data_IF_469327571182
#
_entry.id   IF_469327571182
#
_cell.length_a   1.000
_cell.length_b   1.000
_cell.length_c   1.000
_cell.angle_alpha   90.00
_cell.angle_beta   90.00
_cell.angle_gamma   90.00
#
_symmetry.space_group_name_H-M   'P 1'
#
loop_
_entity.id
_entity.type
_entity.pdbx_description
1 polymer ?
#
# COMPACT_ATOMS: atom_id res chain seq x y z
N UNK A 1 8.25 44.14 -46.84
CA UNK A 1 8.74 44.14 -45.59
C UNK A 1 7.94 44.02 -44.95
N UNK A 2 6.75 42.59 -44.46
CA UNK A 2 5.89 42.23 -43.41
C UNK A 2 6.64 41.46 -42.79
N UNK A 3 6.70 41.48 -41.73
CA UNK A 3 6.81 40.50 -40.37
C UNK A 3 6.48 39.72 -39.86
N UNK A 4 6.65 38.58 -40.08
CA UNK A 4 5.46 37.37 -39.51
C UNK A 4 5.53 37.32 -38.06
N UNK A 5 4.92 37.13 -37.56
CA UNK A 5 4.53 36.97 -35.50
C UNK A 5 4.32 35.53 -35.93
N UNK A 6 5.21 34.62 -35.66
CA UNK A 6 4.51 33.16 -34.78
C UNK A 6 4.13 33.48 -33.22
N UNK A 7 2.39 32.73 -33.59
CA UNK A 7 1.45 32.94 -32.41
C UNK A 7 1.69 31.66 -32.01
N UNK A 8 2.40 30.87 -31.12
CA UNK A 8 2.43 29.90 -30.17
C UNK A 8 1.22 29.78 -29.35
N UNK A 9 0.17 28.85 -29.78
CA UNK A 9 -0.96 28.48 -29.42
C UNK A 9 -1.18 27.73 -27.81
N UNK A 10 -0.80 28.67 -26.93
CA UNK A 10 -1.09 28.18 -25.24
C UNK A 10 -2.44 26.97 -25.51
N UNK A 11 -1.85 25.53 -24.96
CA UNK A 11 -2.83 24.47 -24.54
C UNK A 11 -3.54 25.26 -23.40
N UNK A 12 -5.13 25.05 -23.99
CA UNK A 12 -6.10 25.57 -22.62
C UNK A 12 -5.64 24.36 -21.67
N UNK A 13 -5.73 24.93 -20.46
CA UNK A 13 -5.86 24.67 -18.90
C UNK A 13 -7.18 23.58 -18.44
N UNK A 14 -8.19 23.09 -19.21
CA UNK A 14 -9.68 22.92 -19.38
C UNK A 14 -9.65 21.05 -19.57
N UNK A 15 -8.46 20.13 -20.04
CA UNK A 15 -8.37 19.32 -20.01
C UNK A 15 -8.38 18.01 -18.59
N UNK A 16 -8.35 18.30 -17.47
CA UNK A 16 -7.89 17.18 -16.24
C UNK A 16 -8.84 16.76 -15.69
N UNK A 17 -10.31 17.34 -15.51
CA UNK A 17 -11.06 17.65 -14.55
C UNK A 17 -12.20 15.78 -14.83
N UNK A 18 -11.67 14.72 -15.80
CA UNK A 18 -12.35 13.59 -16.04
C UNK A 18 -11.90 12.35 -15.59
N UNK A 19 -10.40 12.64 -15.08
CA UNK A 19 -10.00 11.56 -14.87
C UNK A 19 -9.58 10.62 -13.37
N UNK A 20 -10.59 11.64 -12.43
CA UNK A 20 -11.02 10.69 -11.16
C UNK A 20 -12.28 10.33 -11.23
N UNK A 21 -12.99 9.93 -11.90
CA UNK A 21 -14.47 9.48 -12.16
C UNK A 21 -14.15 7.99 -11.94
N UNK A 22 -14.10 7.89 -10.27
CA UNK A 22 -14.74 6.91 -9.63
C UNK A 22 -14.60 5.16 -10.49
N UNK A 23 -13.35 4.58 -9.79
CA UNK A 23 -13.85 3.19 -9.09
C UNK A 23 -14.36 3.65 -7.71
N UNK A 24 -15.67 4.08 -7.92
CA UNK A 24 -16.34 3.51 -6.91
C UNK A 24 -16.72 2.32 -7.44
N UNK A 25 -16.44 1.18 -5.99
CA UNK A 25 -17.51 0.29 -6.23
C UNK A 25 -18.61 0.75 -5.30
N UNK A 26 -19.52 0.55 -6.43
CA UNK A 26 -20.97 0.79 -5.66
C UNK A 26 -21.57 0.09 -4.80
N UNK A 27 -21.03 0.30 -3.86
CA UNK A 27 -21.73 -0.56 -2.26
C UNK A 27 -22.75 -0.89 -2.70
N UNK A 28 -23.32 -1.97 -3.06
CA UNK A 28 -24.60 -2.63 -2.56
C UNK A 28 -24.44 -3.13 -1.77
N UNK A 29 -24.87 -2.99 -0.39
CA UNK A 29 -25.12 -3.33 1.10
C UNK A 29 -25.70 -4.97 0.61
N UNK A 30 -24.67 -5.97 0.12
CA UNK A 30 -25.39 -7.07 0.02
C UNK A 30 -25.43 -7.35 1.76
N UNK A 31 -26.36 -7.88 2.51
CA UNK A 31 -26.69 -8.35 3.61
C UNK A 31 -25.85 -10.08 3.77
N UNK A 32 -24.45 -10.12 3.54
CA UNK A 32 -24.30 -11.53 4.16
C UNK A 32 -24.24 -11.66 5.53
N UNK A 33 -24.91 -12.72 5.55
CA UNK A 33 -24.73 -13.79 7.08
C UNK A 33 -23.83 -13.70 8.06
N UNK A 34 -23.51 -12.95 9.13
CA UNK A 34 -22.77 -13.14 9.97
C UNK A 34 -21.91 -14.19 10.84
N UNK A 35 -20.38 -15.13 10.36
CA UNK A 35 -19.92 -15.62 10.98
C UNK A 35 -19.47 -15.04 12.22
N UNK A 36 -19.03 -15.81 13.42
CA UNK A 36 -18.86 -15.35 14.72
C UNK A 36 -17.28 -14.85 14.81
N UNK A 37 -17.41 -13.17 14.79
CA UNK A 37 -16.28 -12.38 15.30
C UNK A 37 -16.07 -12.73 16.91
N UNK A 38 -15.16 -13.47 16.86
CA UNK A 38 -14.22 -13.84 18.07
C UNK A 38 -13.49 -12.10 18.14
N UNK A 39 -14.74 -11.22 18.46
CA UNK A 39 -14.60 -9.88 19.39
C UNK A 39 -13.88 -10.50 20.93
N UNK A 40 -12.47 -10.73 20.94
CA UNK A 40 -11.66 -10.25 22.04
C UNK A 40 -11.79 -8.75 22.14
N UNK A 41 -11.98 -7.99 23.11
CA UNK A 41 -12.30 -7.13 23.23
C UNK A 41 -11.37 -5.91 22.81
N UNK A 42 -10.83 -5.79 21.48
CA UNK A 42 -10.03 -5.20 21.31
C UNK A 42 -9.89 -3.59 21.61
N UNK A 43 -8.93 -3.07 22.03
CA UNK A 43 -9.17 -1.50 22.43
C UNK A 43 -8.21 -1.03 21.17
N UNK A 44 -9.08 -0.28 20.21
CA UNK A 44 -8.88 0.76 19.45
C UNK A 44 -8.41 2.32 19.61
N UNK A 45 -7.21 2.74 19.19
CA UNK A 45 -6.88 4.20 20.00
C UNK A 45 -6.70 4.85 18.55
N UNK A 46 -7.14 5.53 18.12
CA UNK A 46 -6.80 6.92 16.89
C UNK A 46 -5.68 7.73 17.65
N UNK A 47 -4.68 7.53 16.86
CA UNK A 47 -3.52 7.85 17.61
C UNK A 47 -2.78 9.69 16.99
N UNK A 48 -3.03 9.42 15.85
CA UNK A 48 -2.69 11.11 15.23
C UNK A 48 -2.58 10.46 13.58
N UNK A 49 -3.11 12.07 12.98
CA UNK A 49 -2.94 11.72 11.56
C UNK A 49 -1.59 11.94 11.04
N UNK A 50 -0.59 11.13 10.46
CA UNK A 50 -0.03 10.98 10.11
C UNK A 50 1.17 12.31 9.06
N UNK A 51 0.09 12.40 7.82
CA UNK A 51 0.32 13.23 6.66
C UNK A 51 -0.38 13.09 5.45
N UNK A 52 -0.86 14.60 4.99
CA UNK A 52 -1.97 14.68 4.16
C UNK A 52 -2.84 15.95 4.72
N UNK A 53 -3.87 15.84 4.73
CA UNK A 53 -4.67 17.36 5.05
C UNK A 53 -5.02 16.49 6.78
N UNK A 54 -5.43 17.84 6.93
CA UNK A 54 -6.01 18.03 8.26
C UNK A 54 -4.40 18.06 9.50
N UNK A 55 -3.48 17.85 8.99
CA UNK A 55 -2.13 18.17 9.63
C UNK A 55 -1.13 19.28 8.97
N UNK A 56 -0.79 19.92 9.43
CA UNK A 56 0.79 20.91 8.85
C UNK A 56 1.37 20.36 7.87
N UNK A 57 1.63 20.87 6.92
CA UNK A 57 2.35 20.72 5.54
C UNK A 57 3.45 20.18 6.28
N UNK A 58 4.44 19.09 5.91
CA UNK A 58 5.79 18.90 5.96
C UNK A 58 6.24 18.07 4.52
N UNK A 59 7.52 18.63 4.44
CA UNK A 59 8.41 17.86 2.91
C UNK A 59 6.97 18.29 2.05
N UNK A 60 5.88 18.87 1.67
CA UNK A 60 5.52 19.76 0.75
C UNK A 60 4.20 17.82 0.39
N UNK A 61 4.18 17.87 1.42
CA UNK A 61 3.10 16.36 1.71
C UNK A 61 1.75 16.95 2.25
N UNK A 62 0.95 17.39 1.49
CA UNK A 62 -0.24 18.36 1.93
C UNK A 62 -1.49 17.41 1.67
N UNK A 63 -1.70 16.53 0.55
CA UNK A 63 -2.69 15.71 0.69
C UNK A 63 -1.73 14.61 0.16
N UNK A 64 -2.24 13.47 0.71
CA UNK A 64 -1.86 11.83 0.13
C UNK A 64 -2.08 10.98 0.94
N UNK A 65 -1.52 9.62 0.14
CA UNK A 65 -2.29 8.71 0.31
C UNK A 65 -1.09 6.81 0.89
N UNK A 66 -1.60 6.26 0.92
CA UNK A 66 -0.91 4.73 1.65
C UNK A 66 -0.25 4.92 2.77
N UNK A 67 1.13 5.30 2.88
CA UNK A 67 2.20 5.62 4.05
C UNK A 67 2.12 4.14 4.81
N UNK A 68 2.68 3.23 3.85
CA UNK A 68 3.51 1.99 3.99
C UNK A 68 4.81 2.06 4.21
N UNK A 69 5.27 1.19 5.96
CA UNK A 69 6.48 1.69 6.44
C UNK A 69 7.14 0.36 6.03
N UNK A 70 8.28 0.58 6.28
CA UNK A 70 9.41 -0.25 6.29
C UNK A 70 10.74 0.22 7.39
N UNK A 71 11.63 -0.65 7.70
CA UNK A 71 12.61 -0.43 9.22
C UNK A 71 13.64 -0.69 7.67
N UNK A 72 14.66 0.88 7.30
CA UNK A 72 15.76 0.76 6.76
C UNK A 72 17.03 -0.23 7.24
N UNK A 73 18.01 -0.72 6.44
CA UNK A 73 18.49 -1.26 7.12
C UNK A 73 19.26 -0.26 8.24
N UNK A 74 19.56 0.63 8.26
CA UNK A 74 20.17 1.85 9.70
C UNK A 74 19.31 1.45 10.61
N UNK A 75 17.73 1.12 10.45
CA UNK A 75 17.27 1.09 11.66
C UNK A 75 15.96 1.99 12.05
N UNK A 76 16.09 3.51 11.27
CA UNK A 76 15.09 4.36 10.79
C UNK A 76 14.02 3.48 10.07
N UNK A 77 12.17 4.27 10.48
CA UNK A 77 11.52 4.14 9.67
C UNK A 77 11.45 5.10 8.49
N UNK A 78 11.08 4.20 7.28
CA UNK A 78 10.59 5.05 5.84
C UNK A 78 8.84 4.45 5.75
N UNK A 79 8.19 5.58 5.17
CA UNK A 79 7.17 5.44 4.73
C UNK A 79 6.97 5.77 3.35
N UNK A 80 6.76 5.07 2.61
CA UNK A 80 6.24 5.06 1.53
C UNK A 80 4.64 5.82 1.09
N UNK A 81 4.62 6.71 0.33
CA UNK A 81 3.44 7.37 0.26
C UNK A 81 3.29 7.06 -1.27
N UNK A 82 1.68 7.12 -1.78
CA UNK A 82 1.20 7.20 -3.38
C UNK A 82 0.84 8.04 -4.23
N UNK A 83 -0.16 8.60 -4.61
CA UNK A 83 -0.29 10.09 -5.34
C UNK A 83 -0.39 11.52 -3.98
N UNK A 84 0.66 12.18 -4.15
CA UNK A 84 0.87 13.03 -3.20
C UNK A 84 0.43 14.59 -3.71
N UNK A 85 -0.06 15.75 -3.38
CA UNK A 85 -0.07 16.56 -3.63
C UNK A 85 0.30 17.66 -2.74
N UNK A 86 0.86 18.83 -3.56
CA UNK A 86 1.37 20.19 -2.02
C UNK A 86 0.28 20.46 -1.30
N UNK A 87 -0.85 20.72 -2.07
CA UNK A 87 -2.06 21.35 -1.65
C UNK A 87 -3.11 20.24 -1.23
N UNK A 88 -4.12 20.08 -2.50
CA UNK A 88 -4.98 19.27 -2.49
C UNK A 88 -5.16 18.16 -3.42
N UNK A 89 -5.85 17.36 -3.36
CA UNK A 89 -6.39 16.23 -4.77
C UNK A 89 -6.46 16.97 -6.17
N UNK A 90 -5.76 16.67 -7.11
CA UNK A 90 -5.50 17.15 -8.09
C UNK A 90 -5.03 18.37 -8.21
N UNK A 91 -4.38 19.09 -6.86
CA UNK A 91 -3.62 20.40 -6.95
C UNK A 91 -2.43 20.50 -7.64
N UNK A 92 -1.65 21.41 -6.93
CA UNK A 92 -0.12 21.57 -7.89
C UNK A 92 0.77 20.51 -7.11
N UNK A 93 1.66 20.19 -8.32
CA UNK A 93 2.95 19.20 -7.80
C UNK A 93 2.46 18.04 -7.34
N UNK A 94 1.81 17.45 -8.40
CA UNK A 94 1.26 15.92 -8.24
C UNK A 94 2.52 15.23 -8.72
N UNK A 95 3.27 14.20 -7.25
CA UNK A 95 3.91 13.42 -6.89
C UNK A 95 3.61 11.69 -6.47
N UNK A 96 4.06 10.58 -7.66
CA UNK A 96 4.18 9.03 -6.80
C UNK A 96 5.36 8.21 -7.07
N UNK A 97 5.45 7.31 -6.45
CA UNK A 97 5.31 7.53 -5.28
C UNK A 97 6.24 8.84 -4.32
N UNK A 98 6.36 8.64 -3.16
CA UNK A 98 7.10 9.75 -2.46
C UNK A 98 7.29 9.17 -0.52
N UNK A 99 8.21 9.38 -0.20
CA UNK A 99 8.72 8.83 1.10
C UNK A 99 9.55 9.73 1.98
N UNK A 100 8.87 9.39 3.67
CA UNK A 100 9.69 10.21 4.34
C UNK A 100 10.08 9.58 5.40
N UNK A 101 11.05 9.40 6.13
CA UNK A 101 11.69 9.23 7.32
C UNK A 101 10.96 9.54 8.67
N UNK A 102 11.15 8.65 9.42
CA UNK A 102 10.72 8.65 10.90
C UNK A 102 11.91 8.09 11.75
N UNK A 103 12.27 8.73 13.15
CA UNK A 103 13.23 8.27 14.25
C UNK A 103 12.41 7.63 15.32
N UNK A 104 11.59 7.37 15.28
CA UNK A 104 10.13 7.17 16.28
C UNK A 104 10.29 6.06 16.81
N UNK A 105 10.58 6.03 18.24
CA UNK A 105 10.57 4.71 18.71
C UNK A 105 9.61 3.95 19.46
N UNK A 106 8.90 5.20 20.33
CA UNK A 106 7.76 5.23 21.22
C UNK A 106 6.27 5.56 20.01
N UNK A 107 5.62 4.29 19.82
CA UNK A 107 4.60 4.23 18.79
C UNK A 107 3.32 5.06 19.67
N UNK A 108 3.31 4.85 20.61
CA UNK A 108 1.93 5.72 21.50
C UNK A 108 1.78 6.72 21.55
N UNK A 109 3.06 7.76 21.18
CA UNK A 109 2.51 9.33 20.92
C UNK A 109 2.82 9.77 19.41
N UNK A 110 2.58 8.59 18.74
CA UNK A 110 2.57 8.54 16.97
C UNK A 110 3.84 8.87 16.72
N UNK A 111 3.89 8.26 15.25
CA UNK A 111 5.21 8.58 14.17
C UNK A 111 5.29 10.43 14.30
N UNK A 112 6.37 10.52 14.23
CA UNK A 112 6.96 12.34 13.53
C UNK A 112 7.48 11.86 12.46
N UNK A 113 7.56 12.58 11.24
CA UNK A 113 8.99 12.67 10.34
C UNK A 113 9.57 13.36 10.48
N UNK A 114 10.85 12.92 10.45
CA UNK A 114 12.42 14.12 10.78
C UNK A 114 13.35 14.01 9.46
N UNK A 115 12.39 13.47 8.11
CA UNK A 115 13.16 13.83 6.68
C UNK A 115 12.18 13.18 5.51
N UNK A 116 12.63 13.24 4.51
CA UNK A 116 12.26 12.60 3.24
C UNK A 116 13.67 11.93 2.59
N UNK A 117 13.17 10.61 1.56
CA UNK A 117 13.47 10.52 0.76
C UNK A 117 14.02 11.16 -0.78
N UNK A 118 14.79 10.46 -1.71
CA UNK A 118 14.82 11.10 -2.63
C UNK A 118 16.54 12.16 -2.86
N UNK A 119 17.15 11.86 -4.51
CA UNK A 119 18.45 12.46 -5.05
C UNK A 119 18.37 13.77 -4.22
N UNK A 120 19.81 13.91 -3.35
CA UNK A 120 20.04 14.76 -2.90
C UNK A 120 19.76 15.50 -1.30
N UNK A 121 20.83 15.15 -0.11
CA UNK A 121 20.35 14.78 1.10
C UNK A 121 19.67 16.13 1.45
N UNK A 122 18.71 17.41 1.30
CA UNK A 122 17.97 18.25 1.73
C UNK A 122 16.86 17.36 2.52
N UNK A 123 17.09 17.05 3.48
CA UNK A 123 15.77 16.31 4.56
C UNK A 123 14.88 17.36 5.16
N UNK A 124 15.51 18.78 4.33
CA UNK A 124 14.08 20.03 4.88
C UNK A 124 14.02 20.56 3.85
N UNK A 125 13.46 19.71 2.77
CA UNK A 125 13.04 20.19 1.08
C UNK A 125 11.45 19.74 0.90
N UNK A 126 11.19 19.78 -0.45
CA UNK A 126 9.98 18.99 -0.57
C UNK A 126 10.27 18.05 -0.93
N UNK A 127 9.33 16.89 -0.51
CA UNK A 127 9.63 15.77 -0.76
C UNK A 127 9.44 15.24 -2.49
N UNK A 128 10.52 14.68 -3.14
CA UNK A 128 10.03 14.51 -4.70
C UNK A 128 9.63 13.28 -4.68
N UNK A 129 8.94 13.40 -6.52
CA UNK A 129 8.76 12.18 -7.24
C UNK A 129 9.93 11.29 -7.14
N UNK A 130 9.99 10.07 -6.30
CA UNK A 130 11.45 8.72 -6.15
C UNK A 130 12.11 8.76 -7.44
N UNK A 131 10.91 8.60 -8.74
CA UNK A 131 12.08 8.88 -10.02
C UNK A 131 11.18 9.34 -10.99
N UNK A 132 11.80 9.42 -11.95
CA UNK A 132 11.06 10.70 -12.81
C UNK A 132 9.97 9.81 -13.59
N UNK A 133 8.68 10.08 -14.17
CA UNK A 133 7.85 9.57 -14.82
C UNK A 133 6.46 10.75 -15.07
N UNK A 134 6.11 11.29 -16.58
CA UNK A 134 5.08 12.53 -16.71
C UNK A 134 3.88 11.69 -16.11
N UNK A 135 3.18 12.37 -15.38
CA UNK A 135 1.61 11.95 -14.88
C UNK A 135 0.79 12.43 -16.12
N UNK A 136 1.08 11.41 -17.18
CA UNK A 136 0.20 12.23 -18.56
C UNK A 136 -0.90 10.64 -18.86
N UNK A 137 -1.28 10.11 -20.64
CA UNK A 137 -1.74 8.98 -20.71
C UNK A 137 -1.31 8.05 -20.53
N UNK A 138 -0.63 8.22 -20.84
CA UNK A 138 0.93 6.94 -20.66
C UNK A 138 0.63 6.24 -19.48
N UNK A 139 1.53 7.25 -18.23
CA UNK A 139 1.70 7.11 -17.09
C UNK A 139 0.93 7.89 -16.52
N UNK A 140 -0.42 7.56 -16.13
CA UNK A 140 -1.71 8.20 -15.59
C UNK A 140 -0.71 8.30 -13.92
N UNK A 141 -0.02 7.17 -12.92
CA UNK A 141 0.40 7.55 -12.23
C UNK A 141 1.28 5.84 -11.68
N UNK A 142 2.09 5.75 -11.11
CA UNK A 142 2.83 4.78 -10.39
C UNK A 142 2.86 4.69 -8.99
N UNK A 143 1.64 3.41 -8.56
CA UNK A 143 1.28 3.13 -6.92
C UNK A 143 2.45 2.43 -6.59
N UNK A 144 2.88 2.95 -5.10
CA UNK A 144 3.24 1.69 -4.62
C UNK A 144 2.67 0.81 -3.68
N UNK A 145 3.04 -0.50 -3.88
CA UNK A 145 1.86 -1.60 -3.62
C UNK A 145 2.36 -2.18 -2.13
N UNK A 146 3.59 -2.27 -1.90
CA UNK A 146 4.74 -2.53 -0.44
C UNK A 146 6.10 -2.67 -0.88
N UNK A 147 6.52 -2.02 0.29
CA UNK A 147 8.14 -2.14 0.59
C UNK A 147 8.62 -2.72 1.96
N UNK A 148 9.40 -3.66 1.43
CA UNK A 148 10.42 -4.69 2.54
C UNK A 148 11.83 -4.55 2.12
N UNK A 149 12.57 -4.01 3.27
CA UNK A 149 14.07 -4.95 3.59
C UNK A 149 14.62 -5.83 3.53
N UNK A 150 15.76 -6.26 2.86
CA UNK A 150 16.23 -7.63 2.78
C UNK A 150 18.18 -7.73 2.65
N UNK A 151 18.51 -7.97 3.97
CA UNK A 151 19.73 -7.70 4.60
C UNK A 151 20.06 -6.27 4.01
N UNK A 152 21.02 -5.74 3.66
CA UNK A 152 21.31 -3.84 3.32
C UNK A 152 20.52 -3.21 2.03
N UNK A 153 19.59 -4.12 1.88
CA UNK A 153 18.75 -3.43 0.49
C UNK A 153 17.32 -3.94 0.55
N UNK A 154 16.86 -2.58 -0.29
CA UNK A 154 15.60 -2.38 0.18
C UNK A 154 14.47 -2.41 -1.32
N UNK A 155 14.06 -3.24 -1.61
CA UNK A 155 12.77 -3.53 -2.61
C UNK A 155 11.43 -2.68 -2.40
N UNK A 156 10.97 -2.52 -3.58
CA UNK A 156 9.39 -1.61 -3.84
C UNK A 156 8.96 -1.95 -5.27
N UNK A 157 7.88 -2.35 -4.55
CA UNK A 157 6.90 -2.98 -5.60
C UNK A 157 5.94 -2.03 -6.00
N UNK A 158 5.78 -1.95 -7.15
CA UNK A 158 5.09 -0.33 -8.29
C UNK A 158 4.36 -0.71 -9.13
N UNK A 159 2.90 -0.16 -9.50
CA UNK A 159 1.95 -0.28 -9.63
C UNK A 159 1.46 0.95 -11.28
N UNK A 160 2.22 0.50 -12.32
CA UNK A 160 2.30 1.38 -13.14
C UNK A 160 0.73 1.17 -13.54
N UNK A 161 0.34 2.27 -13.57
CA UNK A 161 -1.51 2.60 -14.24
C UNK A 161 -1.41 3.74 -15.46
N UNK A 162 -2.14 3.58 -16.20
CA UNK A 162 -2.61 3.89 -17.79
C UNK A 162 -3.28 3.62 -18.88
N UNK A 163 -3.96 4.21 -19.35
CA UNK A 163 -4.45 5.24 -19.74
C UNK A 163 -4.93 6.17 -18.99
N UNK A 164 -5.61 5.49 -17.92
CA UNK A 164 -6.54 6.20 -16.63
C UNK A 164 -5.80 5.53 -15.30
N UNK A 165 -6.53 5.68 -14.08
CA UNK A 165 -6.25 5.62 -12.86
C UNK A 165 -7.33 4.09 -12.97
N UNK A 166 -6.01 2.65 -12.86
CA UNK A 166 -7.05 1.87 -12.50
C UNK A 166 -7.09 0.74 -13.25
N UNK A 167 -6.29 1.09 -14.39
CA UNK A 167 -5.83 0.39 -16.18
C UNK A 167 -4.23 0.43 -15.87
N UNK A 168 -4.19 -0.88 -15.29
CA UNK A 168 -2.88 -1.99 -14.83
C UNK A 168 -1.56 -2.08 -16.13
N UNK A 169 -0.96 -1.17 -16.55
CA UNK A 169 -0.10 -1.70 -17.57
C UNK A 169 0.54 -2.59 -16.74
N UNK A 170 1.78 -2.74 -15.93
CA UNK A 170 2.42 -3.73 -15.60
C UNK A 170 2.94 -3.61 -14.20
N UNK A 171 3.27 -4.48 -13.38
CA UNK A 171 4.10 -3.83 -11.98
C UNK A 171 5.22 -4.35 -12.41
N UNK A 172 6.56 -3.44 -11.27
CA UNK A 172 7.87 -3.34 -11.35
C UNK A 172 8.74 -3.65 -10.27
N UNK A 173 9.44 -3.93 -10.26
CA UNK A 173 10.54 -3.76 -8.79
C UNK A 173 11.53 -2.66 -9.06
N UNK A 174 11.87 -2.06 -7.93
CA UNK A 174 12.27 -1.05 -7.68
C UNK A 174 13.32 -1.58 -6.62
N UNK A 175 14.71 -1.05 -6.35
CA UNK A 175 15.95 -1.02 -5.09
C UNK A 175 16.16 0.52 -4.54
N UNK A 176 16.58 -0.24 -3.47
CA UNK A 176 17.38 0.95 -2.64
C UNK A 176 18.67 0.58 -1.98
N UNK A 177 19.97 0.76 -2.11
CA UNK A 177 20.98 0.49 -1.80
C UNK A 177 21.84 1.27 -0.70
N UNK A 178 21.09 2.33 0.04
CA UNK A 178 21.41 3.51 0.44
C UNK A 178 20.27 3.96 1.48
N UNK A 179 19.71 3.64 2.38
CA UNK A 179 18.42 3.54 3.12
C UNK A 179 17.08 4.05 2.59
N UNK A 180 17.04 3.55 1.69
CA UNK A 180 15.39 4.22 0.72
C UNK A 180 15.83 5.67 0.28
N UNK A 181 16.88 5.96 0.43
CA UNK A 181 18.03 7.63 -0.24
C UNK A 181 17.30 7.74 -1.93
N UNK A 182 17.70 6.67 -2.47
CA UNK A 182 17.78 6.54 -3.91
C UNK A 182 17.31 5.32 -4.31
N UNK A 183 16.18 5.28 -5.60
CA UNK A 183 15.56 4.10 -6.07
C UNK A 183 16.15 3.68 -7.29
N UNK A 184 16.78 2.06 -7.69
CA UNK A 184 16.84 1.87 -9.07
C UNK A 184 15.71 1.07 -9.65
N UNK A 185 15.44 0.87 -10.98
CA UNK A 185 14.49 0.45 -11.30
C UNK A 185 15.57 -1.27 -11.61
N UNK A 186 15.25 -2.31 -11.56
CA UNK A 186 15.71 -3.69 -11.48
C UNK A 186 15.57 -4.34 -12.29
N UNK A 187 15.10 -3.59 -13.73
CA UNK A 187 14.87 -4.19 -14.92
C UNK A 187 13.92 -5.28 -14.82
N UNK A 188 12.79 -5.55 -13.07
CA UNK A 188 12.05 -6.72 -13.61
C UNK A 188 10.76 -5.78 -13.74
N UNK A 189 10.04 -6.26 -14.68
CA UNK A 189 8.28 -5.92 -14.64
C UNK A 189 7.21 -7.58 -14.23
N UNK A 190 6.29 -7.11 -13.93
CA UNK A 190 5.78 -8.43 -13.95
C UNK A 190 4.06 -7.65 -14.94
N UNK A 191 3.84 -8.53 -15.81
CA UNK A 191 2.60 -8.51 -17.03
C UNK A 191 1.29 -8.44 -15.71
N UNK A 192 0.43 -7.49 -16.59
CA UNK A 192 -0.64 -6.60 -15.46
C UNK A 192 -1.48 -7.92 -15.53
N UNK A 193 -1.74 -9.18 -16.29
CA UNK A 193 -2.12 -10.13 -16.17
C UNK A 193 -1.73 -11.79 -15.52
N UNK A 194 -0.51 -10.86 -14.90
CA UNK A 194 -0.05 -12.62 -14.28
C UNK A 194 -0.93 -12.88 -12.89
N UNK A 195 -1.24 -14.32 -13.19
CA UNK A 195 -2.01 -15.10 -12.16
C UNK A 195 -3.64 -14.41 -12.33
N UNK A 196 -3.81 -14.46 -13.86
CA UNK A 196 -5.05 -13.78 -14.07
C UNK A 196 -5.48 -12.13 -13.34
N UNK A 197 -4.37 -10.88 -13.52
CA UNK A 197 -4.42 -9.94 -12.88
C UNK A 197 -4.17 -9.89 -11.13
N UNK A 198 -3.97 -10.98 -10.77
CA UNK A 198 -3.74 -11.38 -8.92
C UNK A 198 -2.14 -10.73 -8.60
N UNK A 199 -1.46 -10.39 -9.52
CA UNK A 199 -0.16 -10.06 -8.61
C UNK A 199 0.19 -8.38 -9.39
N UNK A 200 -1.22 -7.71 -9.24
CA UNK A 200 -0.95 -6.59 -9.44
C UNK A 200 -0.64 -5.56 -7.98
N UNK A 201 -1.47 -6.21 -6.99
CA UNK A 201 -1.46 -5.38 -5.67
C UNK A 201 -0.97 -6.39 -4.46
N UNK A 202 0.55 -6.19 -4.38
CA UNK A 202 1.25 -7.15 -3.71
C UNK A 202 1.53 -7.07 -2.57
N UNK A 203 1.78 -7.83 -1.35
CA UNK A 203 2.83 -7.27 0.09
C UNK A 203 3.55 -8.78 0.33
N UNK A 204 4.64 -8.13 0.85
CA UNK A 204 5.30 -9.53 1.56
C UNK A 204 6.27 -9.43 2.93
N UNK A 205 6.76 -11.06 3.14
CA UNK A 205 7.01 -10.90 4.14
C UNK A 205 8.64 -11.92 3.87
N UNK A 206 9.81 -11.45 4.62
CA UNK A 206 10.83 -12.56 4.24
C UNK A 206 10.83 -13.53 5.61
N UNK A 207 11.06 -14.59 5.40
CA UNK A 207 10.84 -16.09 6.06
C UNK A 207 12.53 -16.46 6.34
N UNK A 208 12.79 -17.25 7.44
CA UNK A 208 13.95 -17.33 8.06
C UNK A 208 14.59 -18.83 7.31
N UNK A 209 13.60 -19.12 6.60
CA UNK A 209 14.09 -19.95 5.35
C UNK A 209 15.18 -19.78 3.99
N UNK A 210 15.16 -18.42 4.37
CA UNK A 210 15.68 -17.89 2.64
C UNK A 210 14.54 -17.17 1.67
N UNK A 211 13.61 -17.64 2.00
CA UNK A 211 12.15 -17.14 0.93
C UNK A 211 12.01 -15.61 1.22
N UNK A 212 11.11 -15.22 0.48
CA UNK A 212 10.19 -13.99 0.76
C UNK A 212 8.89 -14.56 0.01
N UNK A 213 8.00 -14.39 1.16
CA UNK A 213 6.61 -14.89 0.44
C UNK A 213 5.69 -13.71 0.31
N UNK A 214 5.15 -13.97 -0.87
CA UNK A 214 4.67 -12.78 -1.25
C UNK A 214 2.75 -13.13 -1.79
N UNK A 215 1.86 -12.52 -0.89
CA UNK A 215 0.39 -12.04 -1.42
C UNK A 215 0.42 -11.59 -2.41
N UNK A 216 -0.84 -11.57 -3.03
CA UNK A 216 -1.21 -10.60 -4.60
C UNK A 216 -2.29 -10.93 -4.43
N UNK A 217 -2.83 -9.29 -5.05
CA UNK A 217 -4.57 -9.44 -5.48
C UNK A 217 -4.23 -8.25 -6.76
N UNK A 218 -5.64 -8.07 -7.03
CA UNK A 218 -6.12 -7.04 -7.69
C UNK A 218 -6.03 -5.92 -7.83
N UNK A 219 -5.42 -4.95 -8.17
CA UNK A 219 -5.29 -3.33 -7.71
C UNK A 219 -6.67 -3.04 -7.57
N UNK A 220 -7.99 -3.32 -8.46
CA UNK A 220 -9.65 -2.82 -8.79
C UNK A 220 -10.13 -3.25 -7.09
N UNK A 221 -9.21 -4.43 -6.54
CA UNK A 221 -10.04 -4.80 -5.39
C UNK A 221 -10.87 -5.82 -5.94
N UNK A 222 -10.60 -6.52 -7.37
CA UNK A 222 -12.05 -7.28 -7.72
C UNK A 222 -11.34 -8.51 -8.20
N UNK A 223 -10.58 -9.43 -7.15
CA UNK A 223 -10.01 -10.29 -6.43
C UNK A 223 -9.77 -11.12 -5.71
N UNK A 224 -9.66 -12.17 -5.93
CA UNK A 224 -8.93 -13.34 -4.32
C UNK A 224 -7.72 -13.14 -4.62
N UNK A 225 -7.07 -13.32 -3.06
CA UNK A 225 -5.60 -13.78 -3.21
C UNK A 225 -4.85 -14.94 -3.67
N UNK A 226 -3.53 -14.39 -3.78
CA UNK A 226 -3.02 -15.62 -4.86
C UNK A 226 -1.51 -15.63 -3.69
N UNK A 227 -0.81 -16.33 -3.63
CA UNK A 227 0.32 -16.80 -2.80
C UNK A 227 1.65 -16.94 -3.41
N UNK A 228 2.39 -16.28 -3.66
CA UNK A 228 3.92 -16.68 -4.41
C UNK A 228 5.20 -16.74 -3.08
N UNK A 229 6.13 -17.34 -4.05
CA UNK A 229 7.56 -16.91 -2.82
C UNK A 229 8.59 -17.00 -4.10
N UNK A 230 9.58 -16.50 -3.98
CA UNK A 230 10.78 -15.87 -4.53
C UNK A 230 11.85 -16.37 -3.08
N UNK A 231 13.05 -16.93 -3.54
CA UNK A 231 14.32 -17.09 -2.77
C UNK A 231 14.88 -15.58 -2.81
N UNK A 232 15.29 -15.24 -1.62
CA UNK A 232 15.56 -13.81 -1.24
C UNK A 232 16.54 -12.78 -2.13
N UNK A 233 17.56 -14.16 -2.44
CA UNK A 233 18.80 -13.43 -3.23
C UNK A 233 18.47 -13.45 -4.85
N UNK A 234 17.26 -14.12 -5.22
CA UNK A 234 16.76 -14.09 -6.75
C UNK A 234 15.79 -13.12 -7.19
N UNK A 235 15.45 -11.99 -5.87
CA UNK A 235 14.38 -10.80 -5.90
C UNK A 235 14.15 -10.33 -7.39
N UNK A 236 15.39 -10.50 -8.31
CA UNK A 236 15.20 -9.76 -9.53
C UNK A 236 15.23 -10.56 -10.89
N UNK A 237 14.56 -11.68 -10.52
CA UNK A 237 14.09 -12.73 -11.81
C UNK A 237 12.53 -13.52 -11.84
N UNK A 238 12.13 -12.90 -12.55
CA UNK A 238 11.07 -13.21 -12.55
C UNK A 238 10.79 -15.07 -12.57
N UNK A 239 11.68 -16.07 -13.20
CA UNK A 239 11.12 -17.45 -13.19
C UNK A 239 11.66 -18.04 -11.62
N UNK A 240 12.29 -17.07 -11.01
CA UNK A 240 12.57 -17.75 -10.01
C UNK A 240 11.57 -16.98 -8.90
N UNK A 241 10.22 -17.00 -8.89
CA UNK A 241 8.90 -16.49 -8.30
C UNK A 241 8.19 -18.27 -8.75
N UNK A 242 7.90 -18.78 -7.61
CA UNK A 242 7.21 -19.73 -7.52
C UNK A 242 6.23 -19.41 -7.12
N UNK A 243 4.97 -19.93 -7.84
CA UNK A 243 2.94 -20.20 -7.25
C UNK A 243 2.87 -21.30 -5.78
N UNK A 244 2.01 -20.69 -5.37
CA UNK A 244 1.55 -21.60 -4.42
C UNK A 244 0.06 -21.98 -5.21
N UNK A 245 -0.33 -23.43 -5.66
CA UNK A 245 -1.02 -23.83 -6.10
C UNK A 245 -1.56 -25.17 -5.63
N UNK A 246 -2.71 -25.42 -5.85
CA UNK A 246 -3.69 -26.74 -5.43
C UNK A 246 -3.66 -27.86 -6.67
N UNK A 247 -3.02 -28.71 -7.20
CA UNK A 247 -3.45 -29.70 -8.57
C UNK A 247 -2.65 -31.14 -8.13
N UNK A 248 -3.22 -31.99 -8.41
CA UNK A 248 -3.07 -33.57 -8.73
C UNK A 248 -3.74 -33.63 -6.99
N UNK A 249 -4.39 -33.27 -6.38
CA UNK A 249 -4.97 -33.77 -4.97
C UNK A 249 -3.90 -33.12 -3.81
N UNK A 250 -3.22 -32.26 -3.79
CA UNK A 250 -2.23 -31.70 -3.02
C UNK A 250 -1.72 -30.02 -3.47
N UNK A 251 -1.97 -29.25 -2.20
CA UNK A 251 -1.15 -28.51 -2.42
C UNK A 251 0.81 -28.16 -2.86
N UNK A 252 1.48 -27.46 -3.22
CA UNK A 252 2.78 -27.41 -3.53
C UNK A 252 2.79 -25.85 -4.34
N UNK A 253 3.94 -26.12 -4.07
CA UNK A 253 4.96 -24.58 -5.06
C UNK A 253 5.25 -24.89 -6.33
N UNK A 254 5.04 -24.40 -7.30
CA UNK A 254 5.17 -24.55 -8.23
C UNK A 254 4.38 -25.29 -9.38
N UNK A 255 3.58 -25.46 -8.41
CA UNK A 255 2.10 -25.56 -9.25
C UNK A 255 1.10 -24.18 -9.48
N UNK A 256 0.24 -24.65 -10.78
CA UNK A 256 -0.61 -23.47 -11.37
C UNK A 256 -1.24 -22.63 -10.27
N UNK A 257 -1.11 -21.32 -10.20
CA UNK A 257 -1.25 -20.98 -9.47
C UNK A 257 -3.04 -20.59 -8.41
N UNK A 258 -3.30 -20.92 -7.70
CA UNK A 258 -4.47 -21.23 -7.08
C UNK A 258 -5.06 -20.22 -5.79
N UNK A 259 -6.14 -19.52 -5.96
CA UNK A 259 -6.62 -18.53 -4.94
C UNK A 259 -6.57 -19.22 -3.56
N UNK A 260 -5.87 -18.58 -2.76
CA UNK A 260 -5.75 -19.09 -1.57
C UNK A 260 -6.92 -17.93 -0.34
N UNK A 261 -7.48 -16.98 -0.69
CA UNK A 261 -8.82 -16.59 0.00
C UNK A 261 -9.66 -16.16 -1.57
N UNK A 262 -10.33 -16.33 -1.21
CA UNK A 262 -11.72 -15.73 -2.11
C UNK A 262 -12.24 -14.40 -1.73
N UNK A 263 -12.83 -13.64 -2.61
CA UNK A 263 -13.17 -12.18 -2.01
C UNK A 263 -13.00 -10.85 -2.81
N UNK A 264 -12.72 -9.65 -2.26
CA UNK A 264 -12.67 -8.54 -2.73
C UNK A 264 -11.82 -7.94 -1.51
N UNK A 265 -10.45 -7.65 -1.83
CA UNK A 265 -9.42 -7.25 -1.42
C UNK A 265 -8.10 -6.04 -1.76
N UNK A 266 -8.05 -5.23 -1.08
CA UNK A 266 -7.34 -4.45 -1.33
C UNK A 266 -6.07 -4.03 -0.20
N UNK A 267 -5.00 -3.19 -0.55
CA UNK A 267 -3.97 -2.95 0.14
C UNK A 267 -3.36 -4.02 1.25
N UNK A 268 -2.15 -4.75 0.98
CA UNK A 268 -2.49 -5.72 2.13
C UNK A 268 -0.84 -5.24 2.85
N UNK A 269 -0.91 -6.20 3.92
CA UNK A 269 0.47 -5.73 4.73
C UNK A 269 0.73 -7.18 5.41
N UNK A 270 2.08 -8.40 4.74
CA UNK A 270 2.21 -9.60 5.39
C UNK A 270 3.41 -9.09 6.01
N UNK A 271 3.59 -9.28 7.47
CA UNK A 271 4.70 -9.49 7.90
C UNK A 271 5.25 -10.61 8.67
N UNK A 272 6.91 -10.75 9.32
CA UNK A 272 6.53 -12.19 9.97
C UNK A 272 6.49 -10.88 11.63
N UNK A 273 6.01 -11.68 12.92
CA UNK A 273 6.13 -10.79 13.76
C UNK A 273 5.95 -12.05 14.85
N UNK A 274 6.61 -11.71 16.12
CA UNK A 274 6.48 -12.15 17.20
C UNK A 274 6.13 -13.76 17.01
N UNK A 275 7.55 -14.32 16.36
CA UNK A 275 7.41 -15.50 15.63
C UNK A 275 6.31 -16.24 15.29
N UNK A 276 5.40 -15.58 14.14
CA UNK A 276 4.15 -15.73 13.78
C UNK A 276 4.47 -14.94 12.40
N UNK A 277 3.63 -15.03 11.35
CA UNK A 277 3.03 -14.34 10.45
C UNK A 277 1.61 -13.48 10.23
N UNK A 278 1.60 -12.10 10.76
CA UNK A 278 0.31 -11.48 10.45
C UNK A 278 0.15 -10.87 9.09
N UNK A 279 -0.99 -10.84 8.76
CA UNK A 279 -1.17 -10.32 7.21
C UNK A 279 -2.53 -9.49 7.86
N UNK A 280 -2.48 -8.53 7.43
CA UNK A 280 -3.29 -7.17 7.62
C UNK A 280 -4.23 -6.77 6.11
N UNK A 281 -5.40 -6.47 5.90
CA UNK A 281 -5.85 -6.02 4.46
C UNK A 281 -7.07 -5.22 4.45
N UNK A 282 -7.15 -4.61 3.78
CA UNK A 282 -8.17 -3.76 3.34
C UNK A 282 -9.26 -4.85 2.99
N UNK A 283 -10.51 -5.47 3.15
CA UNK A 283 -11.39 -5.77 3.03
C UNK A 283 -12.74 -5.06 2.39
N UNK A 284 -12.68 -5.07 1.15
CA UNK A 284 -13.49 -3.69 0.48
C UNK A 284 -14.79 -4.68 0.45
N UNK A 285 -14.62 -6.11 0.40
CA UNK A 285 -16.47 -6.76 0.35
C UNK A 285 -17.26 -6.20 1.65
N UNK A 286 -16.34 -6.65 2.84
CA UNK A 286 -16.98 -6.29 4.18
C UNK A 286 -16.56 -4.76 4.72
N UNK A 287 -16.13 -3.72 3.75
CA UNK A 287 -15.48 -2.30 4.33
C UNK A 287 -14.65 -2.14 5.36
N UNK A 288 -14.24 -3.07 5.15
CA UNK A 288 -12.96 -3.17 7.04
C UNK A 288 -11.56 -3.29 6.87
N UNK A 289 -11.00 -3.15 7.75
CA UNK A 289 -9.53 -3.78 7.85
C UNK A 289 -9.73 -4.91 8.50
N UNK A 290 -8.64 -5.83 8.38
CA UNK A 290 -9.05 -7.24 8.77
C UNK A 290 -7.62 -7.81 9.26
N UNK A 291 -7.62 -8.68 10.50
CA UNK A 291 -5.97 -9.22 10.23
C UNK A 291 -6.44 -10.95 10.67
N UNK A 292 -5.17 -11.29 10.29
CA UNK A 292 -5.02 -13.29 10.50
C UNK A 292 -3.95 -13.41 11.11
N UNK A 293 -3.37 -14.02 12.36
CA UNK A 293 -2.00 -14.41 12.78
C UNK A 293 -2.21 -16.09 12.39
N UNK A 294 -0.91 -16.38 11.45
CA UNK A 294 -0.54 -17.78 10.35
C UNK A 294 0.52 -17.82 11.53
N UNK A 295 0.45 -19.26 11.49
CA UNK A 295 1.84 -19.86 11.30
C UNK A 295 2.60 -20.02 10.40
N UNK A 296 2.62 -20.44 9.63
CA UNK A 296 3.03 -20.36 8.37
C UNK A 296 2.59 -19.30 7.46
N UNK A 297 3.05 -18.81 6.06
CA UNK A 297 2.59 -18.44 4.75
C UNK A 297 1.68 -19.00 4.15
N UNK A 298 1.69 -20.30 4.46
CA UNK A 298 0.89 -21.42 3.76
C UNK A 298 -0.16 -21.99 4.41
N UNK A 299 -0.54 -21.16 6.00
CA UNK A 299 -1.95 -21.67 6.40
C UNK A 299 -2.84 -21.18 5.78
N UNK A 300 -3.77 -22.51 5.99
CA UNK A 300 -5.35 -22.04 5.09
C UNK A 300 -6.40 -21.12 5.62
N UNK A 301 -5.82 -19.67 4.94
CA UNK A 301 -6.69 -18.41 5.13
C UNK A 301 -8.29 -19.12 5.07
N UNK A 302 -8.95 -19.77 4.68
CA UNK A 302 -10.28 -20.12 4.51
C UNK A 302 -10.70 -20.66 6.07
N UNK A 303 -10.01 -21.12 6.99
CA UNK A 303 -10.21 -21.52 8.13
C UNK A 303 -9.35 -20.91 9.05
N UNK A 304 -8.39 -19.97 8.54
CA UNK A 304 -7.52 -18.84 10.16
C UNK A 304 -8.44 -18.47 10.52
N UNK A 305 -7.68 -18.07 12.08
CA UNK A 305 -8.95 -17.00 12.38
C UNK A 305 -8.91 -16.11 12.02
N UNK A 306 -10.12 -15.05 11.93
CA UNK A 306 -10.11 -13.60 11.14
C UNK A 306 -10.61 -12.31 12.56
N UNK A 307 -9.69 -11.25 12.47
CA UNK A 307 -10.60 -10.39 13.62
C UNK A 307 -10.16 -9.57 12.63
N UNK A 308 -11.41 -8.14 12.79
CA UNK A 308 -11.58 -6.83 12.56
C UNK A 308 -11.00 -5.98 13.37
N UNK A 309 -9.98 -4.98 12.38
CA UNK A 309 -9.40 -4.27 13.43
C UNK A 309 -10.12 -2.81 13.20
N UNK A 310 -10.41 -2.44 12.27
CA UNK A 310 -11.27 -1.28 11.74
C UNK A 310 -12.29 -1.65 10.96
N UNK A 311 -13.75 -0.67 11.19
CA UNK A 311 -14.97 -0.78 10.53
C UNK A 311 -14.90 0.24 9.32
N UNK A 312 -15.41 0.04 8.28
CA UNK A 312 -15.86 1.40 7.86
C UNK A 312 -17.15 2.09 8.36
N UNK A 313 -17.33 3.23 7.68
CA UNK A 313 -18.46 4.01 8.55
C UNK A 313 -19.12 4.85 7.11
N UNK A 314 -19.84 5.66 7.12
CA UNK A 314 -20.44 7.14 6.84
C UNK A 314 -19.57 8.08 7.19
N UNK A 315 -19.41 9.13 6.61
CA UNK A 315 -18.87 10.38 6.75
C UNK A 315 -19.93 10.91 7.80
N UNK A 316 -19.05 11.44 9.07
CA UNK A 316 -19.87 12.15 9.92
C UNK A 316 -20.19 11.01 11.01
N UNK A 317 -20.26 9.66 11.28
CA UNK A 317 -20.36 8.73 11.98
C UNK A 317 -19.14 7.91 12.29
N UNK A 318 -17.42 8.74 12.29
CA UNK A 318 -16.37 8.20 13.01
C UNK A 318 -16.58 8.70 14.12
N UNK A 319 -15.67 7.27 14.67
CA UNK A 319 -15.22 7.01 16.26
C UNK A 319 -14.11 6.22 16.34
N UNK A 320 -13.50 5.86 17.53
CA UNK A 320 -11.63 5.51 17.25
C UNK A 320 -11.74 4.14 16.40
N UNK A 321 -12.51 3.30 16.48
CA UNK A 321 -12.77 1.85 15.61
C UNK A 321 -13.62 1.99 14.25
N UNK A 322 -14.48 3.00 13.87
CA UNK A 322 -15.38 3.59 12.67
C UNK A 322 -14.57 4.28 12.27
N UNK A 323 -14.15 4.34 10.60
CA UNK A 323 -13.32 5.32 10.10
C UNK A 323 -13.65 5.21 8.60
N UNK A 324 -14.26 6.34 8.08
CA UNK A 324 -14.92 6.84 6.62
C UNK A 324 -14.29 6.21 5.34
N UNK A 325 -14.41 5.89 4.87
CA UNK A 325 -13.46 5.34 3.24
C UNK A 325 -11.99 5.42 3.81
N UNK A 326 -11.94 4.45 4.46
CA UNK A 326 -10.47 3.68 5.24
C UNK A 326 -10.15 2.80 3.75
N UNK A 327 -8.89 2.92 3.72
CA UNK A 327 -8.34 1.45 3.08
C UNK A 327 -6.27 1.35 3.63
N UNK A 328 -6.15 0.41 3.19
CA UNK A 328 -4.58 0.28 3.71
C UNK A 328 -4.66 -0.53 4.83
N UNK A 329 -4.19 0.07 6.26
CA UNK A 329 -3.53 -1.08 7.04
C UNK A 329 -2.56 -1.92 7.59
N UNK A 330 -1.64 -0.65 7.18
CA UNK A 330 0.34 -1.09 7.36
C UNK A 330 0.78 -1.56 8.44
N UNK A 331 1.17 -2.44 8.73
CA UNK A 331 1.85 -2.63 10.48
C UNK A 331 3.19 -1.92 10.45
N UNK A 332 3.00 -0.97 11.28
CA UNK A 332 4.29 -0.37 12.07
C UNK A 332 5.12 -0.60 12.33
N UNK A 333 6.75 -0.58 12.23
CA UNK A 333 7.48 -1.33 12.94
C UNK A 333 8.01 -1.06 14.61
N UNK A 334 7.77 -1.57 14.97
CA UNK A 334 7.88 -1.59 16.19
C UNK A 334 6.28 -2.16 16.78
N UNK A 335 5.48 -2.25 16.40
CA UNK A 335 4.47 -3.07 16.73
C UNK A 335 4.93 -4.64 17.18
N UNK A 336 3.70 -5.14 17.70
CA UNK A 336 4.05 -6.63 18.19
C UNK A 336 2.77 -7.25 18.28
N UNK A 337 2.85 -8.24 18.44
CA UNK A 337 1.34 -9.20 17.69
C UNK A 337 -0.26 -8.86 19.14
N UNK A 338 0.31 -8.25 20.28
CA UNK A 338 -0.84 -7.85 21.50
C UNK A 338 -1.03 -6.25 21.65
N UNK A 339 0.04 -5.55 20.03
CA UNK A 339 0.31 -4.12 20.66
C UNK A 339 0.57 -3.80 19.04
N UNK A 340 -0.06 -3.66 17.90
CA UNK A 340 -0.46 -3.31 16.67
C UNK A 340 -0.57 -2.02 16.52
N UNK A 341 0.40 -1.20 15.71
CA UNK A 341 0.07 0.36 15.31
C UNK A 341 0.14 0.04 13.67
N UNK A 342 -0.91 0.92 13.39
CA UNK A 342 -1.30 0.76 11.90
C UNK A 342 -1.41 2.32 11.62
N UNK A 343 -0.42 2.23 9.99
CA UNK A 343 -0.61 3.46 9.23
C UNK A 343 -2.27 3.16 8.07
N UNK A 344 -3.23 4.03 8.52
CA UNK A 344 -3.92 3.62 7.49
C UNK A 344 -4.76 4.74 6.84
N UNK A 345 -5.05 4.59 5.45
CA UNK A 345 -5.18 5.79 4.81
C UNK A 345 -7.08 6.06 4.43
N UNK A 346 -6.50 6.95 4.15
CA UNK A 346 -8.70 8.32 4.28
C UNK A 346 -8.53 9.09 3.41
N UNK A 347 -9.61 8.38 2.18
CA UNK A 347 -9.94 9.55 1.14
C UNK A 347 -11.33 10.06 0.91
N UNK A 348 -11.68 11.50 1.36
CA UNK A 348 -13.25 11.80 0.96
C UNK A 348 -13.44 11.61 -0.26
N UNK A 349 -13.54 10.56 -1.42
CA UNK A 349 -13.96 10.65 -3.05
C UNK A 349 -14.86 11.22 -3.57
N UNK A 350 -15.51 12.11 -2.68
CA UNK A 350 -17.26 12.78 -2.82
C UNK A 350 -17.03 14.16 -3.24
N UNK A 351 -15.83 14.86 -2.03
CA UNK A 351 -14.91 16.20 -2.59
C UNK A 351 -13.62 16.48 -2.37
N UNK A 352 -12.97 15.26 -2.17
CA UNK A 352 -11.45 15.35 -1.55
C UNK A 352 -11.26 15.73 -0.57
N UNK A 353 -12.20 16.41 0.51
CA UNK A 353 -11.77 17.04 1.30
C UNK A 353 -10.80 16.05 2.65
N UNK A 354 -10.88 14.88 2.45
CA UNK A 354 -9.62 14.30 3.38
C UNK A 354 -8.82 13.32 2.58
N UNK A 355 -7.50 13.59 2.63
CA UNK A 355 -6.45 12.56 1.76
C UNK A 355 -5.23 12.33 2.44
N UNK A 356 -5.40 11.89 3.24
CA UNK A 356 -4.60 11.85 4.43
C UNK A 356 -3.96 10.04 5.08
N UNK A 357 -3.14 10.15 5.67
CA UNK A 357 -2.51 8.44 6.36
C UNK A 357 -3.08 8.59 7.80
N UNK A 358 -3.18 7.99 8.54
CA UNK A 358 -3.61 8.30 10.25
C UNK A 358 -2.78 7.21 10.77
N UNK A 359 -2.26 7.29 11.60
CA UNK A 359 -2.17 5.85 12.88
C UNK A 359 -3.14 5.94 13.72
N UNK A 360 -3.13 4.44 13.35
CA UNK A 360 -4.00 3.57 14.57
C UNK A 360 -3.34 2.65 15.77
N UNK A 361 -3.60 2.47 16.84
CA UNK A 361 -3.53 1.63 17.70
C UNK A 361 -4.66 0.68 18.56
N UNK A 362 -4.12 -0.89 18.25
CA UNK A 362 -4.88 -1.96 18.49
C UNK A 362 -4.61 -2.75 19.08
N UNK A 363 -5.05 -3.10 20.38
CA UNK A 363 -4.58 -4.10 21.65
C UNK A 363 -5.50 -5.02 21.58
N UNK A 364 -4.82 -6.04 21.98
CA UNK A 364 -5.51 -7.11 22.27
C UNK A 364 -5.61 -8.74 21.23
N UNK A 365 -5.59 -8.57 20.39
CA UNK A 365 -5.49 -9.17 19.10
C UNK A 365 -4.75 -10.77 19.60
N UNK A 366 -4.13 -10.75 20.31
CA UNK A 366 -3.62 -12.77 20.96
C UNK A 366 -3.66 -12.38 22.37
#
# INVERSE_FOLDING_TARGET
METESTNERGVSRRGLIQGAAVLGAAFIAATAPAPPASAAGLTVTRVKVLAGTQVPVQYGVGATDLGIPARTPEGRMLFMFGDTWADHVGGANWRSPVALYSSTTNLVSGVTFNGSAGAGANTQGTAPQLWYYPHDNYFTTVIPSDVITIGSRMYLHAIVNGPQFGTVRWTELWKSDDNGATWQHTGLQFPADMAGGKFQCITWGEGNDGYVYIYGTGFQRDKGIVLYRVPSNNMTTLSAYQPWGYANGSWGWGKPVTEVLSGQFGEMCLRPLGGKWILTWFNSGAYRIDAMVLNTPTDNLYTAAKTTLLYGTEWNTEDASHVAQLYGGYIIPGSTLSDLHLSVSQWNTGNNSVYHSEQFRVQGLV
#
